data_IF_567778269412
#
_entry.id   IF_567778269412
#
_cell.length_a   1.000
_cell.length_b   1.000
_cell.length_c   1.000
_cell.angle_alpha   90.00
_cell.angle_beta   90.00
_cell.angle_gamma   90.00
#
_symmetry.space_group_name_H-M   'P 1'
#
loop_
_entity.id
_entity.type
_entity.pdbx_description
1 polymer ?
#
# COMPACT_ATOMS: atom_id res chain seq x y z
N UNK A 1 -13.25 1.57 3.18
CA UNK A 1 -11.66 2.12 2.81
C UNK A 1 -11.83 3.04 1.72
N UNK A 2 -12.41 3.65 0.56
CA UNK A 2 -12.76 4.60 0.02
C UNK A 2 -12.56 5.99 1.16
N UNK A 3 -13.73 6.06 2.17
CA UNK A 3 -13.47 7.11 2.75
C UNK A 3 -12.07 7.24 3.75
N UNK A 4 -11.34 6.26 4.05
CA UNK A 4 -10.61 6.41 4.35
C UNK A 4 -9.07 6.60 3.86
N UNK A 5 -9.49 6.86 2.36
CA UNK A 5 -8.56 6.56 1.76
C UNK A 5 -8.28 8.46 1.44
N UNK A 6 -9.82 8.84 1.32
CA UNK A 6 -10.05 10.23 0.71
C UNK A 6 -10.09 11.32 2.18
N UNK A 7 -9.77 10.71 3.07
CA UNK A 7 -9.31 11.38 4.59
C UNK A 7 -8.22 11.76 4.41
N UNK A 8 -7.47 10.57 4.51
CA UNK A 8 -5.54 10.15 4.50
C UNK A 8 -4.91 11.04 3.76
N UNK A 9 -4.83 10.78 2.55
CA UNK A 9 -4.37 11.32 1.53
C UNK A 9 -4.03 12.72 1.46
N UNK A 10 -5.22 13.68 1.52
CA UNK A 10 -4.52 14.92 1.31
C UNK A 10 -4.36 15.52 2.59
N UNK A 11 -4.02 14.90 3.76
CA UNK A 11 -2.88 15.38 5.17
C UNK A 11 -1.32 15.22 4.74
N UNK A 12 -1.19 14.60 3.78
CA UNK A 12 -0.09 14.50 2.71
C UNK A 12 0.14 15.22 1.61
N UNK A 13 -0.72 15.99 1.26
CA UNK A 13 -1.19 16.75 0.02
C UNK A 13 -1.15 16.17 -1.60
N UNK A 14 -1.34 14.93 -1.13
CA UNK A 14 -1.65 13.83 -2.38
C UNK A 14 -2.79 13.60 -2.84
N UNK A 15 -3.46 14.52 -3.21
CA UNK A 15 -5.36 15.10 -3.94
C UNK A 15 -5.23 14.98 -5.59
N UNK A 16 -4.09 15.45 -6.10
CA UNK A 16 -4.23 15.52 -7.17
C UNK A 16 -3.89 14.43 -8.18
N UNK A 17 -3.90 14.76 -9.34
CA UNK A 17 -3.51 13.63 -10.44
C UNK A 17 -2.07 12.62 -10.08
N UNK A 18 -2.08 11.52 -10.76
CA UNK A 18 -0.82 10.54 -10.82
C UNK A 18 -0.61 9.91 -9.16
N UNK A 19 -2.06 10.63 -8.09
CA UNK A 19 -1.93 9.68 -6.55
C UNK A 19 -2.97 8.39 -7.03
N UNK A 20 -2.86 7.68 -5.82
CA UNK A 20 -3.74 6.54 -5.71
C UNK A 20 -5.32 7.07 -5.03
N UNK A 21 -5.46 7.84 -4.99
CA UNK A 21 -7.11 8.60 -4.63
C UNK A 21 -7.81 8.81 -5.72
N UNK A 22 -7.06 8.70 -7.00
CA UNK A 22 -8.00 8.92 -7.81
C UNK A 22 -8.17 7.57 -9.05
N UNK A 23 -7.74 6.33 -8.52
CA UNK A 23 -7.21 5.69 -8.94
C UNK A 23 -8.97 4.49 -8.92
N UNK A 24 -9.20 4.58 -9.87
CA UNK A 24 -11.20 3.80 -10.42
C UNK A 24 -11.42 2.67 -9.53
N UNK A 25 -10.22 1.86 -9.08
CA UNK A 25 -10.69 1.02 -7.75
C UNK A 25 -10.79 1.32 -6.37
N UNK A 26 -10.74 2.75 -6.12
CA UNK A 26 -11.15 3.07 -4.84
C UNK A 26 -12.29 2.88 -4.33
N UNK A 27 -13.24 3.06 -5.45
CA UNK A 27 -15.04 2.32 -4.98
C UNK A 27 -15.16 1.22 -4.84
N UNK A 28 -14.29 0.66 -5.43
CA UNK A 28 -14.50 -0.99 -5.90
C UNK A 28 -13.11 -1.99 -5.27
N UNK A 29 -12.72 -1.88 -4.47
CA UNK A 29 -11.18 -2.38 -3.79
C UNK A 29 -11.97 -3.54 -3.55
N UNK A 30 -13.40 -4.44 -3.10
CA UNK A 30 -13.74 -5.86 -2.65
C UNK A 30 -13.44 -6.95 -4.66
N UNK A 31 -13.50 -5.76 -5.59
CA UNK A 31 -13.87 -6.51 -6.95
C UNK A 31 -12.44 -6.08 -7.36
N UNK A 32 -11.87 -5.29 -7.24
CA UNK A 32 -10.36 -5.20 -7.76
C UNK A 32 -9.15 -6.14 -6.94
N UNK A 33 -9.28 -6.55 -5.47
CA UNK A 33 -8.77 -7.53 -4.80
C UNK A 33 -9.45 -8.85 -4.85
N UNK A 34 -10.25 -9.47 -5.41
CA UNK A 34 -10.76 -10.35 -5.70
C UNK A 34 -9.91 -11.58 -6.89
N UNK A 35 -9.59 -10.74 -7.24
CA UNK A 35 -8.33 -11.47 -8.75
C UNK A 35 -7.32 -12.24 -8.04
N UNK A 36 -6.73 -13.15 -9.19
CA UNK A 36 -5.92 -14.38 -8.37
C UNK A 36 -4.47 -13.65 -8.25
N UNK A 37 -3.99 -13.90 -6.88
CA UNK A 37 -2.72 -13.34 -6.55
C UNK A 37 -2.72 -11.68 -6.03
N UNK A 38 -4.37 -11.30 -5.76
CA UNK A 38 -4.31 -10.23 -4.96
C UNK A 38 -5.22 -10.44 -3.17
N UNK A 39 -4.82 -9.61 -2.57
CA UNK A 39 -5.23 -9.73 -1.30
C UNK A 39 -5.55 -8.58 -0.74
N UNK A 40 -6.74 -7.66 -0.28
CA UNK A 40 -6.42 -6.67 0.81
C UNK A 40 -7.19 -6.95 2.01
N UNK A 41 -6.67 -6.05 3.23
CA UNK A 41 -6.78 -6.72 4.64
C UNK A 41 -7.33 -5.41 5.29
N UNK A 42 -8.49 -5.01 6.43
CA UNK A 42 -9.19 -3.91 6.62
C UNK A 42 -8.79 -3.92 8.31
N UNK A 43 -8.35 -2.50 8.94
CA UNK A 43 -8.91 -2.98 10.35
C UNK A 43 -9.40 -2.09 10.64
N UNK A 44 -10.61 -2.74 11.42
CA UNK A 44 -11.76 -2.87 11.72
C UNK A 44 -11.65 -2.55 12.96
N UNK A 45 -12.54 -1.64 13.88
CA UNK A 45 -12.89 -1.22 15.46
C UNK A 45 -14.37 -0.79 15.70
N UNK A 46 -15.17 -1.33 15.83
CA UNK A 46 -16.33 -0.87 16.96
C UNK A 46 -17.22 -0.79 15.28
N UNK A 47 -17.42 -2.19 14.26
CA UNK A 47 -17.94 -1.64 12.86
C UNK A 47 -17.68 -0.74 11.83
N UNK A 48 -16.30 0.35 12.57
CA UNK A 48 -15.74 1.20 11.75
C UNK A 48 -14.77 0.63 10.78
N UNK A 49 -14.33 0.66 9.48
CA UNK A 49 -13.09 0.68 9.10
C UNK A 49 -11.72 1.71 9.39
N UNK A 50 -11.14 1.85 9.83
CA UNK A 50 -9.68 2.57 10.52
C UNK A 50 -8.66 2.97 9.83
N UNK A 51 -8.49 2.29 8.46
CA UNK A 51 -7.23 2.01 7.59
C UNK A 51 -7.12 0.20 7.61
N UNK A 52 -6.73 0.15 6.09
CA UNK A 52 -6.13 -0.52 5.55
C UNK A 52 -4.67 -1.43 4.17
N UNK A 53 -4.56 -1.90 4.12
CA UNK A 53 -3.09 -2.42 2.82
C UNK A 53 -3.74 -3.40 2.00
N UNK A 54 -3.58 -3.88 0.59
CA UNK A 54 -3.37 -4.54 -0.06
C UNK A 54 -2.29 -4.84 -0.98
N UNK A 55 -2.13 -6.10 -1.37
CA UNK A 55 -1.49 -6.22 -2.52
C UNK A 55 -1.93 -7.44 -3.59
N UNK A 56 -1.03 -6.44 -4.99
CA UNK A 56 -1.66 -7.25 -6.16
C UNK A 56 -0.41 -7.42 -6.79
N UNK A 57 -0.67 -8.17 -7.97
CA UNK A 57 0.55 -8.11 -8.69
C UNK A 57 1.16 -6.70 -9.23
N UNK A 58 2.25 -6.02 -9.52
CA UNK A 58 3.08 -5.12 -9.78
C UNK A 58 2.38 -4.85 -11.57
N UNK A 59 1.86 -3.87 -11.94
CA UNK A 59 1.43 -3.53 -13.33
C UNK A 59 2.28 -3.20 -14.04
N UNK A 60 2.76 -3.55 -15.31
CA UNK A 60 3.47 -3.77 -16.04
C UNK A 60 5.10 -4.13 -15.89
N UNK A 61 5.30 -5.01 -14.42
CA UNK A 61 6.34 -5.68 -13.85
C UNK A 61 6.29 -6.81 -14.55
N UNK A 62 7.29 -7.78 -13.49
CA UNK A 62 7.51 -8.91 -13.08
C UNK A 62 6.46 -9.54 -13.06
N UNK A 63 5.82 -10.99 -13.24
CA UNK A 63 5.22 -11.60 -12.47
C UNK A 63 5.56 -11.67 -11.06
N UNK A 64 6.74 -12.18 -10.45
CA UNK A 64 7.23 -12.45 -9.51
C UNK A 64 7.01 -11.18 -8.85
N UNK A 65 6.79 -10.45 -8.91
CA UNK A 65 6.66 -8.93 -8.37
C UNK A 65 5.12 -8.43 -7.92
N UNK A 66 4.97 -8.60 -6.41
CA UNK A 66 3.31 -7.65 -6.27
C UNK A 66 3.84 -6.20 -5.71
N UNK A 67 2.78 -5.28 -5.71
CA UNK A 67 2.63 -4.11 -5.09
C UNK A 67 2.08 -4.34 -4.04
N UNK A 68 2.80 -3.37 -3.07
CA UNK A 68 1.85 -3.33 -1.55
C UNK A 68 1.08 -1.92 -1.91
N UNK A 69 -0.10 -1.57 -1.86
CA UNK A 69 -0.81 -0.60 -2.38
C UNK A 69 -1.93 -0.04 -1.23
N UNK A 70 -2.18 1.59 -0.95
CA UNK A 70 -3.32 1.76 -0.11
C UNK A 70 -3.27 1.20 1.26
N UNK A 71 -1.63 1.06 1.65
CA UNK A 71 -1.83 1.25 2.79
C UNK A 71 -1.93 2.63 3.77
N UNK A 72 -3.37 2.58 4.54
CA UNK A 72 -3.74 4.18 4.90
C UNK A 72 -4.82 3.82 6.36
N UNK A 73 -3.89 4.72 6.99
CA UNK A 73 -5.21 5.12 8.50
C UNK A 73 -5.34 5.90 9.29
N UNK A 74 -6.27 6.53 9.42
CA UNK A 74 -7.00 7.24 9.98
C UNK A 74 -6.23 7.71 11.13
N UNK A 75 -6.11 8.30 11.72
CA UNK A 75 -5.36 9.64 13.18
C UNK A 75 -5.07 8.45 14.30
N UNK A 76 -6.74 8.09 14.50
CA UNK A 76 -6.97 7.89 15.90
C UNK A 76 -6.54 6.10 15.65
N UNK A 77 -6.17 5.42 14.70
CA UNK A 77 -5.46 4.28 14.21
C UNK A 77 -4.00 4.21 14.55
N UNK A 78 -3.74 5.75 14.04
CA UNK A 78 -1.95 5.31 14.03
C UNK A 78 -1.12 5.47 15.50
N UNK A 79 0.50 5.17 15.80
CA UNK A 79 0.95 5.16 16.29
C UNK A 79 0.74 3.69 17.82
N UNK A 80 -0.27 2.65 17.22
CA UNK A 80 -0.50 1.78 18.16
C UNK A 80 -0.17 0.46 17.20
N UNK A 81 0.83 0.52 16.62
CA UNK A 81 1.71 -0.71 16.23
C UNK A 81 0.92 -1.14 14.63
N UNK A 82 -0.45 -0.71 14.78
CA UNK A 82 -1.40 -1.48 13.57
C UNK A 82 -0.82 -1.47 11.98
N UNK A 83 -0.03 -0.42 11.66
CA UNK A 83 0.82 -0.13 10.38
C UNK A 83 1.54 -1.61 10.75
N UNK A 84 2.34 -1.82 11.42
CA UNK A 84 3.51 -3.01 11.36
C UNK A 84 2.55 -3.86 11.39
N UNK A 85 1.56 -4.58 12.24
CA UNK A 85 0.75 -6.18 11.78
C UNK A 85 0.26 -5.89 10.61
N UNK A 86 -0.19 -5.02 10.13
CA UNK A 86 -0.74 -4.78 8.84
C UNK A 86 0.00 -4.90 7.29
N UNK A 87 1.28 -4.71 7.52
CA UNK A 87 2.43 -4.59 6.98
C UNK A 87 2.85 -6.38 7.05
N UNK A 88 3.38 -6.78 8.10
CA UNK A 88 3.27 -7.97 8.32
C UNK A 88 2.37 -9.11 7.67
N UNK A 89 1.29 -8.49 7.55
CA UNK A 89 0.11 -9.70 7.71
C UNK A 89 0.06 -9.61 5.45
N UNK A 90 0.34 -8.27 5.03
CA UNK A 90 1.05 -8.23 3.65
C UNK A 90 1.87 -8.87 3.24
N UNK A 91 3.10 -8.94 4.21
CA UNK A 91 4.33 -9.66 4.08
C UNK A 91 4.46 -11.17 3.42
N UNK A 92 3.53 -11.51 4.40
CA UNK A 92 3.29 -13.07 4.54
C UNK A 92 1.84 -13.51 3.72
N UNK A 93 0.81 -12.55 3.46
CA UNK A 93 0.01 -13.10 2.20
C UNK A 93 1.15 -13.33 0.72
N UNK A 94 1.82 -12.27 0.56
CA UNK A 94 2.70 -11.90 -0.70
C UNK A 94 3.54 -12.95 -0.66
N UNK A 95 3.99 -13.58 0.39
CA UNK A 95 4.76 -14.91 0.20
C UNK A 95 3.89 -16.33 -0.15
N UNK A 96 2.59 -16.74 0.83
CA UNK A 96 1.65 -17.28 0.17
C UNK A 96 0.96 -17.27 -0.73
N UNK A 97 1.49 -16.20 -1.93
CA UNK A 97 0.76 -15.80 -3.15
C UNK A 97 1.39 -15.96 -4.48
N UNK A 98 3.05 -16.73 -3.52
CA UNK A 98 3.87 -17.31 -4.36
C UNK A 98 5.09 -15.66 -5.47
N UNK A 99 4.61 -14.58 -4.38
CA UNK A 99 5.53 -13.48 -4.77
C UNK A 99 7.12 -13.50 -4.32
N UNK A 100 7.85 -13.55 -5.29
CA UNK A 100 9.19 -13.01 -4.64
C UNK A 100 9.73 -11.83 -3.88
N UNK A 101 9.25 -10.84 -4.54
CA UNK A 101 9.52 -9.69 -3.91
C UNK A 101 8.33 -8.88 -3.84
N UNK A 102 8.23 -7.48 -2.52
CA UNK A 102 7.36 -6.79 -2.49
C UNK A 102 7.91 -5.49 -2.93
N UNK A 103 7.22 -4.53 -3.97
CA UNK A 103 7.46 -3.45 -3.95
C UNK A 103 6.52 -2.34 -3.57
N UNK A 104 6.54 -1.11 -3.31
CA UNK A 104 5.18 -0.11 -3.23
C UNK A 104 6.39 1.17 -3.54
N UNK A 105 5.43 2.32 -3.33
CA UNK A 105 5.66 3.69 -3.54
C UNK A 105 5.11 4.56 -3.07
N UNK A 106 5.58 5.45 -2.04
CA UNK A 106 4.95 6.42 -1.60
C UNK A 106 5.59 7.94 -1.72
N UNK A 107 5.74 8.58 -0.50
CA UNK A 107 5.44 10.15 -0.77
C UNK A 107 6.93 10.80 0.17
N UNK A 108 7.58 11.88 -0.64
CA UNK A 108 8.59 12.62 0.84
C UNK A 108 7.07 13.08 1.52
N UNK A 109 7.41 13.31 3.06
CA UNK A 109 6.55 13.63 4.14
C UNK A 109 5.84 12.38 4.61
N UNK A 110 5.76 11.49 4.01
CA UNK A 110 5.50 9.89 4.70
C UNK A 110 5.91 9.39 5.41
N UNK A 111 7.24 10.01 6.61
CA UNK A 111 8.44 10.07 7.46
C UNK A 111 8.08 8.80 7.97
N UNK A 112 7.02 8.42 8.77
CA UNK A 112 6.37 7.50 9.47
C UNK A 112 6.37 6.22 8.71
N UNK A 113 5.79 6.00 7.69
CA UNK A 113 5.34 4.84 6.44
C UNK A 113 7.39 4.70 6.17
N UNK A 114 7.64 5.54 5.70
CA UNK A 114 8.84 5.51 5.31
C UNK A 114 9.80 4.34 5.82
N UNK A 115 9.90 4.81 7.91
CA UNK A 115 10.58 4.26 8.73
C UNK A 115 10.13 2.59 8.86
N UNK A 116 8.63 2.51 8.79
CA UNK A 116 8.09 1.68 9.24
C UNK A 116 8.39 0.49 8.04
N UNK A 117 8.66 0.62 6.63
CA UNK A 117 8.75 0.05 5.79
C UNK A 117 10.26 -0.12 5.86
N UNK A 118 11.41 0.54 6.16
CA UNK A 118 12.59 0.19 6.45
C UNK A 118 13.14 -0.69 7.31
N UNK A 119 12.62 -0.42 8.88
CA UNK A 119 12.45 -1.74 10.00
C UNK A 119 11.61 -2.73 9.57
N UNK A 120 10.92 -3.01 8.73
CA UNK A 120 10.72 -4.35 7.78
C UNK A 120 11.65 -4.84 6.77
N UNK A 121 12.65 -4.32 6.59
CA UNK A 121 13.46 -4.65 5.67
C UNK A 121 13.57 -4.19 4.21
N UNK A 122 12.49 -3.50 3.79
CA UNK A 122 12.50 -2.64 2.99
C UNK A 122 13.59 -1.88 2.21
N UNK A 123 14.11 -2.40 1.21
CA UNK A 123 15.45 -1.16 0.57
C UNK A 123 14.62 0.04 -0.39
N UNK A 124 15.43 1.09 -0.24
CA UNK A 124 15.03 2.08 -1.19
C UNK A 124 15.68 1.45 -2.48
N UNK A 125 14.71 2.27 -3.50
CA UNK A 125 15.16 2.16 -4.86
C UNK A 125 15.46 3.41 -5.40
N UNK A 126 16.61 3.56 -6.42
CA UNK A 126 16.53 5.07 -7.63
C UNK A 126 15.22 4.98 -8.44
N UNK A 127 14.33 4.28 -8.15
CA UNK A 127 13.54 4.53 -9.18
C UNK A 127 12.22 3.28 -8.72
N UNK A 128 11.14 4.14 -10.19
CA UNK A 128 10.19 3.48 -9.96
C UNK A 128 10.22 1.75 -10.63
N UNK A 129 9.33 0.99 -9.80
CA UNK A 129 9.17 -0.22 -11.25
C UNK A 129 7.83 -0.20 -11.66
N UNK A 130 7.81 -0.97 -12.69
CA UNK A 130 7.00 -1.33 -13.79
C UNK A 130 5.99 -0.35 -14.17
N UNK A 131 4.56 -0.34 -14.05
CA UNK A 131 3.76 1.30 -14.81
C UNK A 131 2.54 0.97 -14.24
N UNK A 132 2.64 1.46 -12.25
CA UNK A 132 1.70 1.90 -11.89
C UNK A 132 0.53 2.81 -11.86
N UNK A 133 1.23 3.83 -12.76
CA UNK A 133 0.12 4.94 -13.25
C UNK A 133 0.44 6.26 -11.49
N UNK A 134 1.03 5.61 -11.03
CA UNK A 134 1.95 6.55 -9.84
C UNK A 134 2.07 7.39 -9.54
N UNK A 135 2.65 8.32 -10.82
CA UNK A 135 3.77 9.45 -11.18
C UNK A 135 3.92 10.83 -10.02
N UNK A 136 3.04 10.67 -9.51
CA UNK A 136 3.64 11.78 -8.51
C UNK A 136 4.13 11.19 -7.21
N UNK A 137 4.13 9.90 -7.24
CA UNK A 137 5.42 9.57 -6.06
C UNK A 137 6.85 9.49 -6.43
N UNK A 138 7.49 10.13 -5.37
CA UNK A 138 8.56 10.06 -5.33
C UNK A 138 9.80 9.06 -4.42
N UNK A 139 8.98 8.42 -3.91
CA UNK A 139 9.87 7.17 -3.44
C UNK A 139 9.73 6.01 -3.32
N UNK A 140 10.26 5.04 -3.44
CA UNK A 140 10.00 3.51 -4.36
C UNK A 140 11.25 2.87 -3.19
N UNK A 141 10.35 1.59 -3.08
CA UNK A 141 10.90 0.70 -2.02
C UNK A 141 10.84 -0.51 -2.15
N UNK A 142 11.69 -2.12 -1.75
CA UNK A 142 11.10 -3.43 -2.40
C UNK A 142 12.00 -3.85 -1.32
N UNK A 143 11.10 -5.03 -0.96
CA UNK A 143 11.70 -6.41 -0.05
C UNK A 143 11.60 -7.59 -1.00
N UNK A 144 12.59 -8.37 -0.91
CA UNK A 144 13.05 -9.46 -1.21
C UNK A 144 12.07 -10.40 -0.09
N UNK A 145 10.89 -11.32 -0.49
CA UNK A 145 10.48 -12.07 -0.03
C UNK A 145 10.52 -13.72 0.29
#
# INVERSE_FOLDING_TARGET
>A
MAQVIRTVMPEFGASGPGFAINDPEVDHLSVAYSAPRAAFFVLVRDGQVLGGAGIAPLAGGDPDVCELRKMYFLGEARGQGQGRRLLQHCIEAARRLGYRRCYLETLTGMDAAQHLYSDAGFRKLCGPLGATGHFACDRYFALEL
#
